data_IF_515459248905
#
_entry.id   IF_515459248905
#
_cell.length_a   1.000
_cell.length_b   1.000
_cell.length_c   1.000
_cell.angle_alpha   90.00
_cell.angle_beta   90.00
_cell.angle_gamma   90.00
#
_symmetry.space_group_name_H-M   'P 1'
#
loop_
_entity.id
_entity.type
_entity.pdbx_description
1 polymer ?
#
# COMPACT_ATOMS: atom_id res chain seq x y z
N UNK A 1 11.47 19.98 15.08
CA UNK A 1 11.06 18.93 15.39
C UNK A 1 10.99 18.04 13.99
N UNK A 2 11.84 16.74 14.63
CA UNK A 2 11.63 15.08 13.52
C UNK A 2 10.28 15.40 13.44
N UNK A 3 9.73 14.87 12.02
CA UNK A 3 8.17 14.03 11.92
C UNK A 3 8.55 12.74 12.70
N UNK A 4 7.39 12.65 13.19
CA UNK A 4 6.48 10.82 13.34
C UNK A 4 6.63 10.10 12.04
N UNK A 5 7.04 9.15 12.09
CA UNK A 5 6.55 8.16 10.82
C UNK A 5 6.18 6.88 11.86
N UNK A 6 5.29 6.57 11.09
CA UNK A 6 4.64 4.96 11.83
C UNK A 6 4.36 4.51 10.48
N UNK A 7 5.22 3.16 10.09
CA UNK A 7 4.97 2.32 9.34
C UNK A 7 4.46 0.73 9.00
N UNK A 8 3.45 0.64 8.11
CA UNK A 8 2.34 -1.05 8.33
C UNK A 8 2.81 -1.36 7.03
N UNK A 9 3.26 -2.38 7.57
CA UNK A 9 3.84 -3.84 5.91
C UNK A 9 3.19 -5.05 6.61
N UNK A 10 2.97 -5.82 5.36
CA UNK A 10 2.92 -7.13 5.52
C UNK A 10 1.85 -7.41 4.01
N UNK A 11 0.79 -8.70 3.83
CA UNK A 11 0.54 -9.20 3.17
C UNK A 11 -0.76 -8.65 2.52
N UNK A 12 -1.16 -9.51 1.22
CA UNK A 12 -2.64 -8.60 0.76
C UNK A 12 -3.79 -8.71 1.50
N UNK A 13 -4.59 -7.86 1.78
CA UNK A 13 -5.83 -8.66 2.08
C UNK A 13 -5.56 -8.70 4.23
N UNK A 14 -5.01 -8.10 4.34
CA UNK A 14 -4.50 -8.57 6.32
C UNK A 14 -4.84 -7.03 6.87
N UNK A 15 -5.81 -6.31 5.65
CA UNK A 15 -6.48 -5.17 6.51
C UNK A 15 -5.77 -3.68 6.99
N UNK A 16 -4.22 -3.84 6.55
CA UNK A 16 -3.60 -2.75 6.76
C UNK A 16 -4.01 -1.41 6.16
N UNK A 17 -4.57 -1.11 5.34
CA UNK A 17 -4.74 0.29 4.96
C UNK A 17 -6.46 0.81 5.82
N UNK A 18 -6.85 -0.23 6.01
CA UNK A 18 -7.92 0.35 6.77
C UNK A 18 -7.29 0.79 8.32
N UNK A 19 -6.50 -0.15 8.86
CA UNK A 19 -6.10 0.39 9.95
C UNK A 19 -5.29 1.94 10.10
N UNK A 20 -4.53 1.89 8.90
CA UNK A 20 -3.76 3.35 8.63
C UNK A 20 -4.68 4.01 8.58
N UNK A 21 -5.16 3.97 8.19
CA UNK A 21 -6.08 5.41 7.67
C UNK A 21 -7.09 5.49 9.29
N UNK A 22 -7.43 4.50 10.21
CA UNK A 22 -8.10 4.92 11.42
C UNK A 22 -6.95 5.47 12.32
N UNK A 23 -5.24 4.97 12.64
CA UNK A 23 -4.56 5.23 13.02
C UNK A 23 -4.26 7.01 12.67
N UNK A 24 -4.01 7.23 11.01
CA UNK A 24 -3.97 8.21 10.74
C UNK A 24 -4.90 9.48 11.13
N UNK A 25 -6.24 9.03 11.34
CA UNK A 25 -7.19 9.64 11.36
C UNK A 25 -7.27 10.26 13.31
N UNK A 26 -7.18 9.42 14.26
CA UNK A 26 -6.93 9.71 15.66
C UNK A 26 -5.55 9.98 15.97
N UNK A 27 -4.86 9.97 15.35
CA UNK A 27 -3.69 10.92 15.09
C UNK A 27 -3.41 12.32 14.79
N UNK A 28 -4.08 12.55 14.12
CA UNK A 28 -4.84 13.58 13.05
C UNK A 28 -2.80 13.79 12.34
N UNK A 29 -2.42 12.58 11.57
CA UNK A 29 -1.14 12.91 10.51
C UNK A 29 -1.51 12.23 9.33
N UNK A 30 -0.60 12.56 8.45
CA UNK A 30 -1.22 12.59 7.21
C UNK A 30 -0.74 10.96 6.41
N UNK A 31 -1.91 10.64 5.76
CA UNK A 31 -2.01 9.03 5.44
C UNK A 31 -1.91 8.80 3.99
N UNK A 32 -0.68 7.49 3.63
CA UNK A 32 -0.43 7.83 2.45
C UNK A 32 -0.72 5.68 1.91
N UNK A 33 -1.35 5.73 1.22
CA UNK A 33 -1.48 4.58 0.40
C UNK A 33 -0.42 4.48 -0.89
N UNK A 34 0.42 3.66 -0.47
CA UNK A 34 1.58 3.21 -1.16
C UNK A 34 0.85 2.55 -2.43
N UNK A 35 -0.08 1.60 -2.07
CA UNK A 35 -0.34 0.80 -3.51
C UNK A 35 -1.06 1.44 -4.23
N UNK A 36 -1.99 2.51 -3.81
CA UNK A 36 -2.85 3.75 -4.64
C UNK A 36 -1.49 3.77 -5.63
N UNK A 37 -0.40 4.84 -4.99
CA UNK A 37 0.73 4.92 -5.69
C UNK A 37 1.26 4.33 -6.88
N UNK A 38 1.38 2.82 -6.62
CA UNK A 38 1.86 2.05 -8.01
C UNK A 38 0.94 1.38 -8.40
N UNK A 39 -0.77 1.42 -8.21
CA UNK A 39 -1.93 1.48 -9.22
C UNK A 39 -1.59 2.33 -10.07
N UNK A 40 -1.67 3.68 -9.76
CA UNK A 40 -1.74 4.96 -10.40
C UNK A 40 -0.47 4.96 -11.09
N UNK A 41 0.60 4.73 -11.29
CA UNK A 41 1.63 4.55 -12.29
C UNK A 41 1.75 3.31 -13.48
N UNK A 42 0.69 2.43 -12.82
CA UNK A 42 0.40 1.07 -13.61
C UNK A 42 -0.74 1.76 -14.48
N UNK A 43 -1.75 2.41 -13.93
CA UNK A 43 -2.30 2.95 -14.82
C UNK A 43 -1.73 4.07 -16.02
N UNK A 44 -0.98 4.75 -15.34
CA UNK A 44 -0.09 5.70 -16.84
C UNK A 44 -0.11 5.11 -17.71
N UNK A 45 1.17 3.92 -17.05
CA UNK A 45 1.88 3.06 -18.36
C UNK A 45 0.70 2.26 -19.08
N UNK A 46 -0.36 1.74 -18.80
CA UNK A 46 -1.41 1.13 -19.44
C UNK A 46 -1.94 2.31 -20.45
N UNK A 47 -2.36 3.77 -19.84
CA UNK A 47 -2.67 4.19 -20.93
C UNK A 47 -2.11 5.07 -21.84
N UNK A 48 -0.87 4.93 -21.66
CA UNK A 48 0.78 5.38 -22.84
C UNK A 48 0.81 4.61 -23.59
N UNK A 49 0.40 3.10 -23.45
CA UNK A 49 0.71 2.05 -23.85
C UNK A 49 2.18 1.32 -24.00
N UNK A 50 2.58 1.76 -22.73
CA UNK A 50 3.89 0.84 -21.90
C UNK A 50 3.97 -0.45 -21.95
N UNK A 51 3.03 -0.99 -22.07
CA UNK A 51 2.43 -2.28 -21.47
C UNK A 51 2.58 -3.16 -22.66
N UNK A 52 3.69 -4.16 -22.97
CA UNK A 52 2.89 -5.15 -23.98
C UNK A 52 2.49 -6.37 -23.50
N UNK A 53 2.20 -7.13 -24.53
CA UNK A 53 1.70 -8.14 -24.34
C UNK A 53 1.53 -9.37 -23.16
N UNK A 54 2.69 -9.08 -22.92
CA UNK A 54 3.15 -10.40 -21.62
C UNK A 54 3.35 -9.72 -20.60
N UNK A 55 2.74 -8.26 -20.58
CA UNK A 55 2.88 -7.43 -19.37
C UNK A 55 4.29 -6.67 -18.64
N UNK A 56 4.90 -6.74 -19.38
CA UNK A 56 6.55 -6.11 -19.81
C UNK A 56 6.56 -4.40 -19.79
N UNK A 57 7.30 -4.00 -19.86
CA UNK A 57 7.32 -2.60 -20.22
C UNK A 57 7.78 -2.35 -21.27
N UNK A 58 7.74 -1.70 -22.66
CA UNK A 58 8.41 -0.99 -23.21
C UNK A 58 9.61 -0.62 -23.38
N UNK A 59 10.84 -0.58 -24.48
CA UNK A 59 11.99 -0.03 -24.30
C UNK A 59 12.02 1.35 -23.71
N UNK A 60 10.91 2.22 -24.27
CA UNK A 60 10.82 3.78 -24.05
C UNK A 60 10.14 4.14 -22.73
N UNK A 61 9.80 3.15 -21.67
CA UNK A 61 9.26 3.61 -20.53
C UNK A 61 9.61 4.09 -19.52
N UNK A 62 11.13 4.43 -19.29
CA UNK A 62 12.14 5.17 -18.87
C UNK A 62 11.62 6.96 -19.04
N UNK A 63 11.27 6.94 -20.76
CA UNK A 63 11.44 8.83 -20.70
C UNK A 63 9.87 8.94 -20.58
N UNK A 64 9.17 7.87 -20.49
CA UNK A 64 7.97 7.70 -19.68
C UNK A 64 7.37 8.04 -18.76
N UNK A 65 8.37 7.25 -17.81
CA UNK A 65 8.37 7.16 -16.12
C UNK A 65 8.76 8.64 -15.99
N UNK A 66 9.57 9.79 -16.59
CA UNK A 66 10.13 10.71 -16.13
C UNK A 66 9.01 11.88 -15.88
N UNK A 67 7.73 11.92 -17.17
CA UNK A 67 6.44 12.53 -16.81
C UNK A 67 5.14 12.06 -16.08
N UNK A 68 5.83 11.38 -14.88
CA UNK A 68 4.64 10.17 -14.03
C UNK A 68 4.96 11.54 -13.13
N UNK A 69 4.10 12.35 -12.70
CA UNK A 69 3.70 13.08 -11.44
C UNK A 69 2.24 12.12 -10.61
N UNK A 70 3.20 12.31 -9.14
CA UNK A 70 2.29 10.77 -8.08
C UNK A 70 1.99 11.99 -7.17
N UNK A 71 1.05 12.09 -6.33
CA UNK A 71 0.66 12.80 -4.95
C UNK A 71 -0.85 12.41 -4.36
N UNK A 72 -1.01 12.77 -3.47
CA UNK A 72 -2.28 13.16 -3.20
C UNK A 72 -3.07 14.43 -2.88
N UNK A 73 -4.52 14.21 -3.06
CA UNK A 73 -5.33 15.29 -2.55
C UNK A 73 -5.24 15.87 -1.52
N UNK A 74 -5.76 17.62 -0.88
CA UNK A 74 -5.95 17.64 0.73
C UNK A 74 -7.24 16.56 1.12
N UNK A 75 -6.82 15.63 2.81
CA UNK A 75 -7.94 15.34 2.75
C UNK A 75 -9.39 15.75 2.66
N UNK A 76 -9.79 15.30 2.77
CA UNK A 76 -11.68 15.60 2.31
C UNK A 76 -12.26 15.93 4.01
N UNK A 77 -13.67 15.91 4.47
CA UNK A 77 -14.10 16.47 5.64
C UNK A 77 -14.23 15.06 6.67
N UNK A 78 -13.97 13.61 5.92
CA UNK A 78 -13.43 12.03 6.26
C UNK A 78 -12.41 11.76 6.25
N UNK A 79 -11.44 12.90 6.13
CA UNK A 79 -10.06 12.87 6.53
C UNK A 79 -9.14 11.85 5.28
N UNK A 80 -10.31 11.23 4.27
CA UNK A 80 -9.56 10.75 2.96
C UNK A 80 -8.76 11.61 2.03
N UNK A 81 -7.52 11.26 1.70
CA UNK A 81 -6.73 11.90 0.78
C UNK A 81 -6.76 11.04 -0.89
N UNK A 82 -7.20 11.04 -1.68
CA UNK A 82 -7.26 10.53 -2.77
C UNK A 82 -5.77 10.45 -3.76
N UNK A 83 -5.25 9.57 -4.55
CA UNK A 83 -4.54 9.65 -5.35
C UNK A 83 -4.62 10.30 -6.61
N UNK A 84 -3.44 11.39 -6.61
CA UNK A 84 -3.65 11.83 -8.20
C UNK A 84 -2.31 11.90 -8.91
N UNK A 85 -2.50 10.96 -10.34
CA UNK A 85 -1.81 11.55 -11.34
C UNK A 85 -1.95 12.15 -12.43
N UNK A 86 -0.71 13.38 -12.20
CA UNK A 86 -0.34 14.18 -13.58
C UNK A 86 -1.84 15.26 -13.01
N UNK A 87 -1.92 15.31 -11.58
CA UNK A 87 -2.93 16.14 -11.05
C UNK A 87 -4.54 16.27 -10.73
N UNK A 88 -4.81 14.75 -11.86
CA UNK A 88 -5.89 14.70 -11.93
C UNK A 88 -6.03 13.00 -11.18
N UNK A 89 -7.54 13.28 -9.88
CA UNK A 89 -7.80 12.19 -8.85
C UNK A 89 -7.97 10.86 -9.93
N UNK A 90 -7.36 10.22 -9.45
CA UNK A 90 -7.74 8.60 -10.46
C UNK A 90 -8.31 7.52 -9.69
N UNK A 91 -8.54 7.70 -8.24
CA UNK A 91 -8.42 6.61 -7.28
C UNK A 91 -10.03 5.54 -7.81
N UNK A 92 -10.79 6.22 -8.74
CA UNK A 92 -12.38 5.10 -8.97
C UNK A 92 -11.26 4.52 -9.79
N UNK A 93 -10.34 5.40 -10.80
CA UNK A 93 -9.83 4.02 -11.98
C UNK A 93 -9.24 2.96 -11.55
N UNK A 94 -8.24 2.96 -10.30
CA UNK A 94 -7.00 2.28 -9.73
C UNK A 94 -7.71 1.02 -9.43
N UNK A 95 -9.27 0.99 -8.75
CA UNK A 95 -9.62 -0.04 -8.14
C UNK A 95 -10.41 -1.12 -8.77
N UNK A 96 -9.78 -1.37 -9.85
CA UNK A 96 -10.32 -2.66 -10.58
C UNK A 96 -9.41 -3.97 -10.70
N UNK A 97 -9.95 -4.82 -11.48
CA UNK A 97 -9.14 -6.04 -11.66
C UNK A 97 -7.56 -5.99 -12.98
N UNK A 98 -7.60 -5.12 -13.66
CA UNK A 98 -6.67 -4.94 -14.53
C UNK A 98 -5.41 -4.17 -14.11
N UNK A 99 -5.78 -3.28 -13.41
CA UNK A 99 -4.35 -2.57 -12.79
C UNK A 99 -4.05 -3.34 -11.72
N UNK A 100 -5.19 -4.26 -10.80
CA UNK A 100 -4.67 -4.87 -9.52
C UNK A 100 -3.37 -6.43 -10.11
N UNK A 101 -3.92 -6.71 -11.25
CA UNK A 101 -2.72 -7.68 -11.84
C UNK A 101 -1.47 -7.26 -12.85
N UNK A 102 -1.85 -6.13 -12.93
CA UNK A 102 -0.66 -5.23 -13.49
C UNK A 102 0.08 -5.00 -12.99
N UNK A 103 -0.18 -4.24 -11.66
CA UNK A 103 0.49 -3.62 -10.50
C UNK A 103 1.68 -4.11 -10.10
N UNK A 104 1.26 -5.62 -9.81
CA UNK A 104 2.26 -7.13 -9.41
C UNK A 104 3.71 -7.19 -10.49
N UNK A 105 3.00 -6.96 -11.17
CA UNK A 105 4.31 -6.80 -12.37
C UNK A 105 5.72 -5.49 -12.17
N UNK A 106 4.26 -4.10 -12.50
CA UNK A 106 5.00 -3.31 -12.60
C UNK A 106 5.97 -2.88 -11.59
N UNK A 107 5.29 -3.16 -10.26
CA UNK A 107 6.36 -3.24 -9.08
C UNK A 107 7.19 -3.91 -9.00
N UNK A 108 7.92 -4.61 -9.56
CA UNK A 108 8.60 -5.43 -9.88
C UNK A 108 10.18 -4.75 -10.15
N UNK A 109 9.89 -3.84 -11.42
CA UNK A 109 10.61 -2.75 -11.99
C UNK A 109 11.56 -1.94 -10.85
N UNK A 110 12.83 -1.81 -10.44
CA UNK A 110 14.04 -1.18 -10.12
C UNK A 110 13.48 0.20 -10.17
N UNK A 111 13.78 0.54 -11.28
CA UNK A 111 13.57 2.23 -11.91
C UNK A 111 12.46 2.87 -10.66
N UNK A 112 10.89 2.44 -11.61
CA UNK A 112 9.74 2.19 -11.09
C UNK A 112 9.68 2.60 -8.91
N UNK A 113 10.07 1.38 -8.91
CA UNK A 113 10.48 1.38 -7.18
C UNK A 113 11.45 2.45 -6.82
N UNK A 114 12.08 3.19 -7.53
CA UNK A 114 13.49 3.95 -7.26
C UNK A 114 12.78 5.45 -7.24
N UNK A 115 11.92 5.62 -8.50
CA UNK A 115 11.02 6.86 -8.26
C UNK A 115 10.02 7.08 -7.17
N UNK A 116 9.20 6.00 -7.08
CA UNK A 116 8.48 5.88 -5.99
C UNK A 116 8.56 5.84 -4.51
N UNK A 117 9.98 5.26 -4.15
CA UNK A 117 10.63 5.47 -2.98
C UNK A 117 10.98 6.81 -2.77
N UNK A 118 11.70 7.77 -3.44
CA UNK A 118 12.10 9.23 -3.40
C UNK A 118 10.74 10.26 -3.38
N UNK A 119 9.69 9.28 -3.95
CA UNK A 119 8.41 10.43 -3.50
C UNK A 119 7.46 10.34 -2.74
N UNK A 120 7.43 8.77 -1.80
CA UNK A 120 7.27 8.14 -0.45
C UNK A 120 7.81 9.06 0.60
N UNK A 121 9.25 9.34 0.30
CA UNK A 121 10.37 10.07 1.58
C UNK A 121 9.81 11.16 1.25
N UNK A 122 9.78 12.00 0.29
CA UNK A 122 9.91 13.61 0.91
C UNK A 122 8.13 13.65 1.26
N UNK A 123 7.31 12.84 1.61
CA UNK A 123 6.30 13.28 2.40
C UNK A 123 6.78 13.25 4.02
N UNK A 124 7.84 12.24 4.43
CA UNK A 124 8.44 12.24 5.78
C UNK A 124 8.56 13.97 5.96
N UNK A 125 8.60 15.06 5.47
CA UNK A 125 9.41 16.28 5.44
C UNK A 125 8.28 17.12 5.76
N UNK A 126 7.19 16.95 5.11
CA UNK A 126 5.80 17.75 5.25
C UNK A 126 4.86 17.72 7.31
N UNK A 127 4.83 16.35 7.30
CA UNK A 127 4.18 16.08 8.30
C UNK A 127 4.36 14.37 8.97
N UNK A 128 4.04 14.73 10.12
CA UNK A 128 3.63 13.40 10.53
C UNK A 128 3.21 12.44 9.98
N UNK A 129 3.29 11.48 9.91
CA UNK A 129 2.88 10.61 8.81
C UNK A 129 2.50 8.73 8.88
N UNK A 130 1.39 8.03 8.91
CA UNK A 130 1.20 6.86 8.64
C UNK A 130 1.00 6.25 7.17
N UNK A 131 2.13 5.60 7.19
CA UNK A 131 2.28 4.88 5.55
C UNK A 131 1.97 3.59 5.51
N UNK A 132 0.95 3.00 4.76
CA UNK A 132 1.35 1.54 4.39
C UNK A 132 1.62 0.86 3.38
N UNK A 133 2.18 -0.41 3.40
CA UNK A 133 2.81 -0.96 2.09
C UNK A 133 3.31 -2.28 2.11
N UNK A 134 4.62 -2.55 1.64
CA UNK A 134 5.00 -3.85 1.51
C UNK A 134 6.66 -4.08 2.17
N UNK A 135 7.29 -2.83 2.14
CA UNK A 135 8.39 -2.15 2.21
C UNK A 135 8.68 -1.19 3.03
N UNK A 136 7.87 -0.44 3.48
CA UNK A 136 8.35 0.57 4.06
C UNK A 136 8.89 0.59 4.99
N UNK A 137 8.85 0.03 6.46
CA UNK A 137 9.44 -0.11 7.34
C UNK A 137 11.05 -0.90 7.01
N UNK A 138 11.35 -1.12 6.08
CA UNK A 138 12.22 -2.09 5.77
C UNK A 138 13.20 -1.17 4.46
N UNK A 139 12.49 -0.56 3.60
CA UNK A 139 13.52 -0.09 2.43
C UNK A 139 12.99 1.31 2.43
N UNK A 140 11.55 1.42 2.57
CA UNK A 140 11.23 3.68 2.57
C UNK A 140 11.89 4.29 3.96
N UNK A 141 11.48 3.77 5.41
CA UNK A 141 11.83 4.52 6.26
C UNK A 141 12.58 2.99 7.14
N UNK A 142 13.58 2.47 6.82
CA UNK A 142 14.21 1.35 7.75
C UNK A 142 14.44 2.09 9.64
N UNK A 143 14.32 3.54 9.48
CA UNK A 143 14.58 3.99 10.62
C UNK A 143 13.79 4.63 10.73
N UNK A 144 11.87 4.55 10.59
CA UNK A 144 10.59 4.82 11.13
C UNK A 144 10.45 4.93 12.53
N UNK A 145 9.80 6.03 12.99
CA UNK A 145 9.42 5.55 14.81
C UNK A 145 9.03 4.53 15.36
N UNK A 146 7.74 4.06 14.30
CA UNK A 146 7.18 2.61 14.68
C UNK A 146 6.90 2.08 13.66
N UNK A 147 6.87 0.57 13.80
CA UNK A 147 6.65 -0.11 12.05
C UNK A 147 6.02 -1.35 13.10
N UNK A 148 4.91 -1.43 11.92
CA UNK A 148 3.88 -2.41 12.42
C UNK A 148 4.51 -3.65 11.20
N UNK A 149 4.11 -4.94 11.78
CA UNK A 149 3.85 -6.00 10.56
C UNK A 149 2.65 -6.74 10.58
N UNK A 150 1.80 -6.03 9.59
CA UNK A 150 0.56 -6.96 9.84
C UNK A 150 0.07 -7.97 9.06
N UNK A 151 -0.61 -9.16 10.09
CA UNK A 151 -0.84 -10.62 9.61
C UNK A 151 -1.87 -10.77 9.40
N UNK A 152 -2.49 -11.71 8.90
CA UNK A 152 -3.31 -12.62 9.08
C UNK A 152 -3.48 -14.08 8.10
N UNK A 153 -4.12 -15.48 8.44
CA UNK A 153 -4.14 -16.27 7.90
C UNK A 153 -4.59 -16.03 6.34
N UNK A 154 -3.83 -16.89 5.60
CA UNK A 154 -4.33 -16.88 4.16
C UNK A 154 -5.92 -16.89 3.83
N UNK A 155 -6.61 -17.53 4.65
CA UNK A 155 -7.98 -18.09 4.24
C UNK A 155 -8.63 -16.88 4.95
N UNK A 156 -8.29 -16.24 6.13
CA UNK A 156 -8.81 -15.11 6.73
C UNK A 156 -8.79 -13.37 5.66
N UNK A 157 -7.56 -13.61 5.14
CA UNK A 157 -7.62 -12.52 4.18
C UNK A 157 -8.24 -12.99 2.74
N UNK A 158 -8.32 -14.52 2.46
CA UNK A 158 -9.43 -14.27 1.06
C UNK A 158 -10.38 -14.19 1.11
N UNK A 159 -11.39 -14.62 2.85
CA UNK A 159 -12.23 -14.52 2.61
C UNK A 159 -12.98 -12.63 2.74
N UNK A 160 -11.91 -12.01 3.80
CA UNK A 160 -12.25 -10.57 3.81
C UNK A 160 -12.46 -9.70 2.24
N UNK A 161 -11.38 -10.43 1.80
CA UNK A 161 -11.59 -10.02 0.15
C UNK A 161 -12.64 -10.12 -0.41
N UNK A 162 -13.27 -11.42 -0.82
CA UNK A 162 -14.23 -12.33 -0.91
C UNK A 162 -15.65 -11.29 -0.67
N UNK A 163 -15.57 -10.73 0.52
CA UNK A 163 -16.66 -9.69 0.97
C UNK A 163 -17.12 -8.81 0.54
N UNK A 164 -15.75 -7.96 0.38
CA UNK A 164 -15.64 -6.18 -0.52
C UNK A 164 -15.94 -6.37 -1.62
N UNK A 165 -15.72 -7.49 -2.45
CA UNK A 165 -16.21 -7.80 -3.85
C UNK A 165 -17.54 -7.91 -4.06
N UNK A 166 -17.90 -9.00 -2.95
CA UNK A 166 -19.29 -9.47 -2.85
C UNK A 166 -20.32 -7.92 -3.03
N UNK A 167 -19.59 -7.17 -1.85
CA UNK A 167 -20.64 -6.21 -1.34
C UNK A 167 -20.37 -4.66 -2.65
N UNK A 168 -19.38 -5.10 -3.29
CA UNK A 168 -19.53 -4.35 -4.82
C UNK A 168 -19.92 -4.43 -5.37
N UNK A 169 -21.33 -5.68 -5.52
CA UNK A 169 -21.86 -6.27 -6.43
C UNK A 169 -20.97 -7.47 -7.72
N UNK A 170 -19.45 -7.35 -7.01
CA UNK A 170 -19.03 -8.37 -7.98
C UNK A 170 -18.99 -9.84 -7.71
N UNK A 171 -19.62 -10.41 -8.71
CA UNK A 171 -19.78 -12.20 -8.75
C UNK A 171 -18.18 -12.66 -9.25
N UNK A 172 -17.65 -12.82 -8.15
CA UNK A 172 -16.33 -13.41 -7.89
C UNK A 172 -16.16 -14.88 -6.90
N UNK A 173 -15.62 -15.93 -7.68
CA UNK A 173 -15.84 -17.12 -6.46
C UNK A 173 -14.91 -16.98 -5.22
N UNK A 174 -14.42 -17.81 -4.25
CA UNK A 174 -14.09 -17.46 -2.72
C UNK A 174 -12.45 -18.37 -3.87
N UNK A 175 -12.70 -19.11 -4.85
CA UNK A 175 -10.89 -19.43 -5.06
C UNK A 175 -10.30 -18.82 -5.87
N UNK A 176 -10.88 -18.28 -6.51
CA UNK A 176 -10.50 -17.48 -7.58
C UNK A 176 -9.95 -16.23 -6.77
N UNK A 177 -10.42 -15.45 -5.59
CA UNK A 177 -9.65 -14.58 -4.78
C UNK A 177 -8.60 -15.61 -3.72
N UNK A 178 -8.61 -16.21 -3.43
CA UNK A 178 -7.77 -17.16 -2.90
C UNK A 178 -6.52 -17.09 -3.73
N UNK A 179 -6.19 -17.50 -4.97
CA UNK A 179 -5.75 -17.83 -6.01
C UNK A 179 -5.20 -16.36 -6.30
N UNK A 180 -5.58 -15.29 -6.23
CA UNK A 180 -5.33 -13.69 -6.50
C UNK A 180 -4.43 -13.38 -5.32
N UNK A 181 -4.75 -13.96 -3.94
CA UNK A 181 -3.93 -13.37 -2.97
C UNK A 181 -2.70 -13.84 -2.92
N UNK A 182 -2.52 -15.54 -3.08
CA UNK A 182 -1.45 -16.47 -2.99
C UNK A 182 -0.52 -15.85 -4.29
N UNK A 183 -1.16 -15.80 -5.64
CA UNK A 183 -0.15 -15.10 -6.20
C UNK A 183 0.43 -14.05 -5.96
N UNK A 184 0.16 -12.87 -5.57
CA UNK A 184 0.16 -11.36 -4.76
C UNK A 184 1.30 -11.94 -3.94
N UNK A 185 0.85 -12.82 -3.00
CA UNK A 185 1.86 -12.67 -1.97
C UNK A 185 3.17 -12.92 -2.65
N UNK A 186 3.31 -14.38 -3.23
CA UNK A 186 4.26 -14.71 -3.83
C UNK A 186 5.11 -14.25 -4.70
N UNK A 187 4.54 -13.41 -5.15
CA UNK A 187 5.59 -12.13 -6.36
C UNK A 187 5.88 -10.86 -5.26
N UNK A 188 5.33 -10.72 -4.21
CA UNK A 188 5.57 -9.41 -3.24
C UNK A 188 6.62 -10.03 -2.49
N UNK A 189 6.90 -11.70 -2.14
CA UNK A 189 7.86 -12.19 -1.34
C UNK A 189 9.17 -12.20 -2.25
N UNK A 190 9.18 -12.90 -3.46
CA UNK A 190 9.93 -13.13 -4.10
C UNK A 190 10.42 -12.44 -5.66
N UNK A 191 9.68 -11.33 -5.46
CA UNK A 191 10.50 -10.19 -6.20
C UNK A 191 12.09 -9.66 -5.83
N UNK A 192 13.01 -9.72 -6.90
CA UNK A 192 14.12 -9.15 -6.47
C UNK A 192 15.19 -8.04 -5.84
N UNK A 193 13.90 -6.89 -5.82
CA UNK A 193 14.07 -5.51 -5.24
C UNK A 193 12.86 -5.47 -4.13
N UNK A 194 13.39 -5.32 -3.26
CA UNK A 194 12.41 -4.66 -1.88
C UNK A 194 11.55 -5.74 -1.90
N UNK A 195 11.87 -7.10 -1.62
CA UNK A 195 11.28 -7.87 -0.96
C UNK A 195 10.33 -8.17 -0.21
N UNK A 196 8.66 -8.41 -0.23
CA UNK A 196 8.38 -8.25 1.49
C UNK A 196 8.81 -8.65 2.26
N UNK A 197 9.46 -8.48 3.26
CA UNK A 197 9.98 -8.96 4.69
C UNK A 197 9.91 -8.21 5.76
N UNK A 198 9.37 -8.90 7.23
CA UNK A 198 9.02 -8.24 8.29
C UNK A 198 10.26 -7.25 8.63
N UNK A 199 9.98 -5.91 8.62
CA UNK A 199 10.85 -5.03 9.09
C UNK A 199 11.47 -5.24 10.11
N UNK A 200 12.89 -5.52 10.32
CA UNK A 200 13.71 -5.52 12.07
C UNK A 200 12.59 -4.36 12.80
N UNK A 201 12.50 -4.59 14.50
CA UNK A 201 12.01 -4.05 15.48
C UNK A 201 10.64 -3.75 15.30
N UNK A 202 9.87 -4.38 13.95
CA UNK A 202 8.58 -4.40 13.83
C UNK A 202 7.94 -5.33 15.01
N UNK A 203 6.67 -4.04 15.52
CA UNK A 203 5.68 -5.09 16.42
C UNK A 203 4.58 -5.78 15.40
N UNK A 204 4.68 -6.64 15.95
CA UNK A 204 3.46 -7.88 14.89
C UNK A 204 2.30 -7.68 15.50
N UNK A 205 1.39 -7.58 14.50
CA UNK A 205 -0.61 -7.54 14.72
C UNK A 205 -0.80 -8.68 13.72
N UNK A 206 -0.72 -9.92 14.38
CA UNK A 206 -1.74 -11.28 13.68
C UNK A 206 -2.83 -10.48 14.26
N UNK A 207 -3.87 -10.14 12.92
CA UNK A 207 -5.58 -10.17 13.17
C UNK A 207 -6.29 -11.31 12.50
N UNK A 208 -5.75 -12.20 12.62
CA UNK A 208 -6.60 -13.32 12.52
C UNK A 208 -7.57 -13.74 12.81
N UNK A 209 -7.71 -13.24 14.22
CA UNK A 209 -9.11 -13.89 14.93
C UNK A 209 -9.28 -12.09 15.90
N UNK A 210 -8.76 -11.06 15.33
CA UNK A 210 -9.19 -9.71 16.20
C UNK A 210 -10.21 -9.08 15.03
N UNK A 211 -11.02 -8.40 15.27
CA UNK A 211 -11.80 -7.64 14.79
C UNK A 211 -11.48 -5.82 14.37
N UNK A 212 -11.81 -5.46 13.79
CA UNK A 212 -11.49 -4.08 13.22
C UNK A 212 -10.74 -3.31 14.89
N UNK A 213 -12.04 -3.04 15.78
CA UNK A 213 -11.55 -2.10 16.79
C UNK A 213 -10.65 -2.76 17.66
N UNK A 214 -10.44 -4.00 17.63
CA UNK A 214 -8.99 -4.54 17.99
C UNK A 214 -8.01 -4.91 17.96
N UNK A 215 -7.83 -4.90 16.72
CA UNK A 215 -6.79 -4.52 15.95
C UNK A 215 -6.31 -2.88 15.75
N UNK A 216 -7.67 -2.03 15.98
CA UNK A 216 -6.63 -0.64 16.12
C UNK A 216 -6.19 -0.52 17.51
N UNK A 217 -7.32 -0.69 18.70
CA UNK A 217 -6.89 0.05 20.22
C UNK A 217 -5.59 -0.66 20.40
N UNK A 218 -4.95 -1.79 19.92
CA UNK A 218 -3.96 -2.75 19.78
C UNK A 218 -2.48 -1.87 19.17
N UNK A 219 -2.80 -1.45 18.35
CA UNK A 219 -1.34 -0.50 17.85
C UNK A 219 -1.91 0.60 18.28
N UNK A 220 -3.26 1.28 18.93
CA UNK A 220 -3.15 2.71 19.67
C UNK A 220 -1.93 2.79 20.78
N UNK A 221 -2.44 1.54 21.01
CA UNK A 221 -1.88 1.41 23.08
C UNK A 221 -0.19 1.71 22.45
N UNK A 222 0.24 0.92 21.36
CA UNK A 222 1.63 0.59 21.49
C UNK A 222 1.87 1.98 20.93
N UNK A 223 1.58 2.85 20.22
CA UNK A 223 1.59 4.07 19.63
C UNK A 223 1.60 5.22 20.79
N UNK A 224 0.56 5.19 21.63
CA UNK A 224 0.71 6.19 22.89
C UNK A 224 2.30 5.54 23.86
N UNK A 225 2.19 4.69 24.08
CA UNK A 225 3.39 4.03 24.67
C UNK A 225 4.51 4.35 24.20
N UNK A 226 4.90 4.82 23.04
CA UNK A 226 6.06 5.63 22.11
C UNK A 226 5.97 7.07 22.33
N UNK A 227 4.74 7.33 21.66
CA UNK A 227 4.68 8.95 21.96
C UNK A 227 5.14 9.66 23.61
N UNK A 228 4.77 8.95 24.31
CA UNK A 228 4.73 9.11 26.02
C UNK A 228 5.75 8.66 26.41
N UNK A 229 7.28 8.23 25.93
CA UNK A 229 8.16 8.35 26.17
C UNK A 229 9.42 9.77 25.98
#
# INVERSE_FOLDING_TARGET
MKNTIITLDGHSGCGKSTLAKSLAKELNFLYIDTGAMYRAISLFFLESNQILNNLELSSDFKKTLDLVNIDFSKPNEDGESWVRLNGTIVEHKIRNIEISNLVSEISKNALVRKKMVLIQQSYSTVSDLVMDGRDIGSVVFPNADIKFWVTASAEKRAYRRWLEYKQKGKNISIQEVTKNINFRDDNDQNRKVSPLVKPLNSIIIDNTEMNIDETFNFALTHIHNYLNK
#
